data_IF_514059921000
#
_entry.id   IF_514059921000
#
_cell.length_a   1.000
_cell.length_b   1.000
_cell.length_c   1.000
_cell.angle_alpha   90.00
_cell.angle_beta   90.00
_cell.angle_gamma   90.00
#
_symmetry.space_group_name_H-M   'P 1'
#
loop_
_entity.id
_entity.type
_entity.pdbx_description
1 polymer ?
#
# COMPACT_ATOMS: atom_id res chain seq x y z
N UNK A 1 -1.23 26.36 17.54
CA UNK A 1 -2.08 25.30 17.74
C UNK A 1 -0.64 24.02 17.18
N UNK A 2 -0.31 22.95 18.06
CA UNK A 2 -0.08 21.70 17.38
C UNK A 2 -0.63 21.61 16.52
N UNK A 3 0.26 21.22 15.46
CA UNK A 3 -0.02 20.72 13.99
C UNK A 3 -0.80 19.10 13.89
N UNK A 4 -1.67 18.88 13.17
CA UNK A 4 -2.25 17.44 13.19
C UNK A 4 -0.86 16.22 12.86
N UNK A 5 -1.23 15.52 13.23
CA UNK A 5 0.30 14.32 13.12
C UNK A 5 -0.32 14.12 11.33
N UNK A 6 1.17 13.79 10.80
CA UNK A 6 1.14 13.31 9.50
C UNK A 6 0.51 12.08 9.28
N UNK A 7 -0.07 12.10 8.06
CA UNK A 7 -0.88 10.40 7.64
C UNK A 7 0.06 9.81 7.25
N UNK A 8 -0.19 8.79 7.19
CA UNK A 8 1.11 7.84 6.89
C UNK A 8 0.22 6.72 5.55
N UNK A 9 1.18 6.33 4.58
CA UNK A 9 0.89 5.90 3.37
C UNK A 9 1.71 4.59 3.69
N UNK A 10 1.58 3.74 3.51
CA UNK A 10 2.22 2.56 3.40
C UNK A 10 1.98 1.73 2.40
N UNK A 11 3.27 1.54 1.95
CA UNK A 11 2.74 0.37 0.42
C UNK A 11 3.78 -0.87 0.98
N UNK A 12 2.81 -1.96 0.85
CA UNK A 12 3.91 -3.29 1.19
C UNK A 12 4.38 -3.81 -0.22
N UNK A 13 5.40 -4.59 0.43
CA UNK A 13 6.08 -5.45 -0.52
C UNK A 13 7.28 -5.94 -0.08
N UNK A 14 8.12 -6.72 -0.79
CA UNK A 14 9.64 -7.63 -0.08
C UNK A 14 11.03 -6.78 -1.01
N UNK A 15 11.95 -6.47 -0.08
CA UNK A 15 13.01 -5.85 -0.92
C UNK A 15 13.65 -6.88 -1.55
N UNK A 16 14.47 -6.26 -2.54
CA UNK A 16 15.48 -7.09 -3.50
C UNK A 16 15.07 -7.28 -4.87
N UNK A 17 16.08 -6.47 -5.74
CA UNK A 17 15.61 -6.65 -6.94
C UNK A 17 14.97 -7.58 -7.62
N UNK A 18 14.85 -9.01 -7.01
CA UNK A 18 13.84 -10.25 -7.36
C UNK A 18 12.87 -10.15 -7.56
N UNK A 19 12.53 -9.15 -6.33
CA UNK A 19 11.36 -8.90 -6.15
C UNK A 19 10.37 -7.66 -6.82
N UNK A 20 10.51 -6.79 -7.32
CA UNK A 20 10.33 -5.33 -7.95
C UNK A 20 9.35 -5.46 -8.64
N UNK A 21 9.01 -6.37 -9.43
CA UNK A 21 8.01 -6.80 -10.51
C UNK A 21 6.84 -7.85 -10.24
N UNK A 22 6.86 -8.35 -8.92
CA UNK A 22 6.32 -9.68 -8.39
C UNK A 22 4.78 -8.82 -7.91
N UNK A 23 3.74 -9.52 -7.76
CA UNK A 23 2.25 -8.79 -7.74
C UNK A 23 2.40 -8.55 -5.85
N UNK A 24 3.32 -9.12 -5.34
CA UNK A 24 3.23 -9.16 -3.74
C UNK A 24 4.22 -7.52 -3.57
N UNK A 25 4.66 -6.64 -4.65
CA UNK A 25 4.98 -5.97 -4.81
C UNK A 25 4.59 -4.67 -5.37
N UNK A 26 3.22 -5.05 -5.14
CA UNK A 26 2.06 -3.93 -5.98
C UNK A 26 1.92 -2.59 -4.89
N UNK A 27 1.93 -2.68 -3.95
CA UNK A 27 2.22 -1.91 -2.68
C UNK A 27 2.95 -0.57 -2.76
N UNK A 28 4.08 -1.07 -3.25
CA UNK A 28 5.53 -0.50 -3.50
C UNK A 28 5.56 0.36 -4.73
N UNK A 29 4.38 -0.42 -6.18
CA UNK A 29 4.42 0.50 -7.30
C UNK A 29 3.90 1.82 -6.83
N UNK A 30 2.15 1.10 -6.20
CA UNK A 30 1.87 2.71 -5.86
C UNK A 30 2.08 4.01 -4.84
N UNK A 31 3.12 3.38 -4.29
CA UNK A 31 3.86 4.07 -3.11
C UNK A 31 4.60 5.04 -3.85
N UNK A 32 5.72 4.34 -5.02
CA UNK A 32 6.42 4.80 -5.90
C UNK A 32 6.07 5.64 -7.02
N UNK A 33 4.37 5.76 -7.52
CA UNK A 33 3.78 6.48 -8.44
C UNK A 33 3.27 7.72 -7.21
N UNK A 34 3.46 7.30 -5.73
CA UNK A 34 2.74 8.63 -4.76
C UNK A 34 3.79 9.45 -5.06
N UNK A 35 5.09 8.97 -4.85
CA UNK A 35 6.74 9.58 -4.61
C UNK A 35 6.59 10.68 -5.72
N UNK A 36 6.41 9.86 -7.14
CA UNK A 36 6.81 10.51 -8.50
C UNK A 36 5.49 11.72 -8.76
N UNK A 37 4.66 11.18 -8.40
CA UNK A 37 3.17 12.48 -8.26
C UNK A 37 3.72 13.80 -7.52
N UNK A 38 4.20 13.71 -6.10
CA UNK A 38 4.58 14.63 -5.44
C UNK A 38 5.78 15.35 -5.47
N UNK A 39 6.23 14.71 -6.62
CA UNK A 39 7.45 15.38 -6.94
C UNK A 39 8.99 15.24 -5.57
N UNK A 40 8.71 13.89 -5.32
CA UNK A 40 10.20 13.17 -4.77
C UNK A 40 11.12 12.45 -5.82
N UNK A 41 12.50 12.33 -5.76
CA UNK A 41 13.61 11.82 -6.27
C UNK A 41 14.38 11.03 -5.52
N UNK A 42 13.72 10.95 -4.39
CA UNK A 42 14.97 10.37 -3.11
C UNK A 42 14.10 9.55 -2.25
N UNK A 43 14.39 8.45 -1.92
CA UNK A 43 13.94 7.94 -0.26
C UNK A 43 14.99 8.04 0.97
N UNK A 44 14.67 8.10 1.63
CA UNK A 44 15.60 8.20 2.56
C UNK A 44 15.27 6.85 3.46
N UNK A 45 16.21 5.98 4.12
CA UNK A 45 16.26 4.81 4.54
C UNK A 45 16.46 5.04 6.09
N UNK A 46 15.42 4.24 6.61
CA UNK A 46 15.50 4.77 8.15
C UNK A 46 14.51 3.96 9.00
N UNK A 47 14.54 2.94 10.22
CA UNK A 47 13.69 2.11 10.82
C UNK A 47 13.66 0.91 10.17
N UNK A 48 14.23 0.34 8.94
CA UNK A 48 13.85 -0.52 8.28
C UNK A 48 12.71 -0.48 7.28
N UNK A 49 12.93 1.16 6.96
CA UNK A 49 11.45 1.11 5.98
C UNK A 49 12.61 2.30 5.11
N UNK A 50 12.29 2.67 4.04
CA UNK A 50 12.19 3.93 2.73
C UNK A 50 11.22 4.64 3.21
N UNK A 51 11.60 5.96 3.19
CA UNK A 51 10.50 7.35 3.86
C UNK A 51 10.51 8.27 2.79
N UNK A 52 9.45 8.69 2.40
CA UNK A 52 9.69 10.70 1.95
C UNK A 52 8.78 10.84 3.15
N UNK A 53 9.45 12.45 4.06
CA UNK A 53 8.27 13.09 4.90
C UNK A 53 7.99 14.32 3.57
N UNK A 54 6.54 14.26 3.20
CA UNK A 54 6.44 15.62 2.27
C UNK A 54 5.42 16.59 3.79
N UNK A 55 6.17 17.88 4.12
CA UNK A 55 5.24 18.37 5.22
C UNK A 55 4.41 19.51 4.58
N UNK A 56 4.56 19.58 3.18
CA UNK A 56 3.86 20.72 2.26
C UNK A 56 1.95 20.17 2.55
N UNK A 57 2.13 18.40 2.33
CA UNK A 57 0.91 17.48 2.01
C UNK A 57 0.78 17.22 3.69
N UNK A 58 1.62 17.27 4.54
CA UNK A 58 1.51 16.17 6.11
C UNK A 58 1.64 14.96 5.51
N UNK A 59 2.41 14.13 5.01
CA UNK A 59 2.00 12.74 4.54
C UNK A 59 3.49 12.36 4.49
N UNK A 60 4.02 10.90 5.10
CA UNK A 60 4.87 10.22 4.93
C UNK A 60 4.37 9.21 4.35
N UNK A 61 5.50 9.27 2.72
CA UNK A 61 5.14 8.13 2.41
C UNK A 61 6.34 6.64 2.95
N UNK A 62 5.99 6.02 3.00
CA UNK A 62 6.73 4.16 3.50
C UNK A 62 6.95 2.87 2.96
N UNK A 63 7.95 2.44 2.25
CA UNK A 63 8.25 1.07 2.41
C UNK A 63 8.92 0.24 3.00
N UNK A 64 8.51 -0.33 3.63
CA UNK A 64 9.03 -1.51 4.71
C UNK A 64 10.10 -2.29 3.94
N UNK A 65 11.63 -2.03 4.50
CA UNK A 65 12.52 -2.68 3.79
C UNK A 65 12.88 -4.46 4.76
N UNK A 66 12.04 -4.22 5.65
CA UNK A 66 11.70 -6.08 6.09
C UNK A 66 11.00 -6.75 5.16
N UNK A 67 11.43 -8.25 5.06
CA UNK A 67 10.39 -9.27 4.55
C UNK A 67 9.03 -8.71 4.84
N UNK A 68 7.89 -9.43 4.45
CA UNK A 68 6.58 -9.06 4.02
C UNK A 68 5.91 -9.31 5.79
N UNK A 69 6.34 -10.92 5.99
CA UNK A 69 5.82 -10.96 7.54
C UNK A 69 6.68 -10.17 8.58
N UNK A 70 7.22 -9.06 8.38
CA UNK A 70 7.66 -8.58 9.48
C UNK A 70 7.28 -6.98 9.23
N UNK A 71 7.10 -6.79 8.25
CA UNK A 71 6.32 -5.14 8.13
C UNK A 71 5.56 -4.28 9.20
N UNK A 72 4.87 -5.18 10.04
CA UNK A 72 4.20 -4.28 10.96
C UNK A 72 5.62 -3.62 12.27
N UNK A 73 6.84 -4.33 12.39
CA UNK A 73 7.77 -3.31 13.32
C UNK A 73 7.97 -1.94 12.65
N UNK A 74 8.53 -1.95 11.58
CA UNK A 74 8.77 -0.28 10.74
C UNK A 74 7.65 0.33 11.31
N UNK A 75 6.09 -0.49 10.30
CA UNK A 75 5.23 0.43 10.23
C UNK A 75 4.59 1.03 12.28
N UNK A 76 5.14 0.53 12.84
CA UNK A 76 4.86 0.37 14.32
C UNK A 76 5.88 1.72 14.83
N UNK A 77 6.84 1.81 14.56
CA UNK A 77 8.62 2.97 14.98
C UNK A 77 7.74 4.20 14.00
N UNK A 78 7.97 4.15 12.67
CA UNK A 78 7.55 5.04 11.88
C UNK A 78 5.54 6.00 12.62
N UNK A 79 5.12 5.02 13.15
CA UNK A 79 3.84 5.74 13.50
C UNK A 79 3.79 6.43 14.72
N UNK A 80 4.14 5.51 15.22
CA UNK A 80 5.06 5.97 16.87
C UNK A 80 5.65 7.48 16.73
N UNK A 81 6.77 7.34 15.98
CA UNK A 81 7.52 8.58 15.97
C UNK A 81 6.88 9.76 15.89
N UNK A 82 5.73 9.73 14.93
CA UNK A 82 4.65 10.44 13.92
C UNK A 82 4.12 10.80 15.33
N UNK A 83 3.67 10.28 15.86
CA UNK A 83 1.98 10.04 17.03
C UNK A 83 1.13 9.97 15.76
N UNK A 84 1.09 9.28 15.03
CA UNK A 84 -0.13 9.15 13.83
C UNK A 84 -0.68 7.76 14.36
N UNK A 85 -1.97 7.88 14.82
CA UNK A 85 -2.91 6.63 14.89
C UNK A 85 -3.45 5.72 13.81
N UNK A 86 -3.58 4.91 14.42
CA UNK A 86 -3.55 3.76 13.59
C UNK A 86 -4.74 4.02 12.39
N UNK A 87 -5.90 4.85 12.25
CA UNK A 87 -6.84 5.26 11.40
C UNK A 87 -5.92 6.38 10.88
N UNK A 88 -5.15 7.18 10.99
CA UNK A 88 -4.18 7.41 9.76
C UNK A 88 -3.05 7.02 9.48
N UNK A 89 -3.38 5.57 9.16
CA UNK A 89 -2.04 5.22 8.41
C UNK A 89 -3.10 3.95 7.22
N UNK A 90 -2.55 4.72 5.90
CA UNK A 90 -3.35 4.09 5.04
C UNK A 90 -2.02 2.72 4.54
N UNK A 91 -3.20 1.64 4.38
CA UNK A 91 -1.64 0.10 3.95
C UNK A 91 -1.96 -0.07 2.70
N UNK A 92 -1.56 0.01 1.49
CA UNK A 92 -1.06 -0.78 0.34
C UNK A 92 -0.88 -2.39 0.02
N UNK A 93 -2.02 -3.06 -0.57
CA UNK A 93 -1.35 -4.08 -0.26
C UNK A 93 -2.18 -5.11 -1.53
N UNK A 94 -1.31 -6.00 -2.39
CA UNK A 94 -2.08 -7.17 -3.18
C UNK A 94 -3.50 -7.89 -2.59
N UNK A 95 -4.02 -8.28 -3.08
CA UNK A 95 -5.20 -8.97 -2.68
C UNK A 95 -5.34 -10.32 -3.78
N UNK A 96 -4.96 -11.58 -3.42
CA UNK A 96 -5.39 -12.74 -4.78
C UNK A 96 -6.65 -12.73 -4.90
N UNK A 97 -8.17 -12.58 -3.60
CA UNK A 97 -9.12 -12.65 -3.45
C UNK A 97 -10.22 -12.04 -4.26
N UNK A 98 -9.02 -10.72 -5.25
CA UNK A 98 -9.99 -9.90 -6.08
C UNK A 98 -9.22 -10.01 -7.15
N UNK A 99 -10.40 -9.91 -8.35
CA UNK A 99 -9.86 -10.22 -9.84
C UNK A 99 -8.65 -9.20 -10.23
N UNK A 100 -7.53 -9.53 -11.13
CA UNK A 100 -6.60 -8.84 -11.68
C UNK A 100 -7.46 -7.87 -11.95
N UNK A 101 -7.13 -6.64 -11.48
CA UNK A 101 -7.08 -5.06 -12.20
C UNK A 101 -8.58 -4.62 -11.30
N UNK A 102 -9.11 -5.52 -10.24
CA UNK A 102 -10.09 -4.14 -9.60
C UNK A 102 -9.29 -3.56 -8.06
N UNK A 103 -9.89 -2.62 -7.68
CA UNK A 103 -9.31 -2.43 -6.40
C UNK A 103 -10.64 -2.33 -5.40
N UNK A 104 -9.75 -1.80 -4.21
CA UNK A 104 -10.78 -1.86 -2.93
C UNK A 104 -10.24 -1.68 -1.89
N UNK A 105 -11.43 -0.53 -1.54
CA UNK A 105 -10.89 -0.14 -0.29
C UNK A 105 -11.65 -0.50 1.09
N UNK A 106 -11.30 -0.48 1.90
CA UNK A 106 -12.03 -0.90 3.43
C UNK A 106 -11.03 0.40 4.60
N UNK A 107 -12.19 0.20 5.45
CA UNK A 107 -11.70 1.43 6.71
C UNK A 107 -10.74 0.47 7.63
N UNK A 108 -11.41 -0.77 7.74
CA UNK A 108 -10.26 -1.23 8.69
C UNK A 108 -10.96 -3.28 8.26
N UNK A 109 -10.46 -3.79 9.37
CA UNK A 109 -10.63 -5.47 8.58
C UNK A 109 -9.62 -6.54 8.61
N UNK A 110 -9.66 -7.15 8.95
CA UNK A 110 -8.67 -8.81 9.08
C UNK A 110 -7.59 -8.78 8.22
N UNK A 111 -6.85 -9.50 8.15
CA UNK A 111 -5.61 -9.70 7.64
C UNK A 111 -5.76 -10.76 5.79
N UNK A 112 -7.17 -11.30 5.79
CA UNK A 112 -7.12 -11.96 5.14
C UNK A 112 -5.86 -13.11 4.55
N UNK A 113 -5.74 -13.57 5.09
CA UNK A 113 -4.07 -14.82 4.84
C UNK A 113 -2.86 -14.03 4.57
N UNK A 114 -3.33 -12.28 4.27
CA UNK A 114 -1.98 -11.41 4.25
C UNK A 114 -0.66 -11.31 4.85
N UNK A 115 -0.10 -12.13 4.75
CA UNK A 115 1.39 -11.71 5.72
C UNK A 115 1.83 -10.73 6.34
N UNK A 116 1.70 -9.68 5.79
CA UNK A 116 2.15 -7.93 6.08
C UNK A 116 0.96 -7.52 6.64
N UNK A 117 -0.40 -7.72 6.47
CA UNK A 117 -0.92 -7.43 6.77
C UNK A 117 -1.46 -8.04 8.36
N UNK A 118 -0.93 -9.18 8.55
CA UNK A 118 -0.95 -9.66 9.92
C UNK A 118 -0.02 -8.98 10.66
N UNK A 119 1.04 -9.00 10.29
CA UNK A 119 2.13 -8.23 10.99
C UNK A 119 1.88 -7.06 11.46
N UNK A 120 1.40 -6.36 10.70
CA UNK A 120 1.05 -4.73 10.99
C UNK A 120 -0.16 -5.13 11.85
N UNK A 121 -1.08 -6.14 11.85
CA UNK A 121 -2.61 -5.89 13.17
C UNK A 121 -1.51 -6.67 14.15
N UNK A 122 -0.92 -7.48 14.30
CA UNK A 122 -0.11 -7.50 15.26
C UNK A 122 0.52 -6.91 15.99
N UNK A 123 0.73 -5.36 15.26
CA UNK A 123 1.30 -4.14 16.36
C UNK A 123 0.73 -2.77 16.28
N UNK A 124 -0.28 -2.26 15.49
CA UNK A 124 -0.98 -1.35 16.16
C UNK A 124 -2.39 -1.55 15.28
N UNK A 125 -2.92 -2.88 15.89
CA UNK A 125 -4.52 -3.52 15.83
C UNK A 125 -4.47 -3.21 14.25
N UNK A 126 -5.97 -3.32 14.02
CA UNK A 126 -7.22 -3.60 12.75
C UNK A 126 -7.52 -2.30 12.36
N UNK A 127 -7.48 -1.09 13.26
CA UNK A 127 -8.29 0.12 12.83
C UNK A 127 -7.78 1.13 12.20
N UNK A 128 -6.79 0.93 11.09
CA UNK A 128 -6.46 1.16 9.56
C UNK A 128 -7.33 0.87 8.24
N UNK A 129 -7.09 2.32 7.38
CA UNK A 129 -7.64 1.64 6.18
C UNK A 129 -7.14 0.79 5.37
N UNK A 130 -7.12 0.32 4.32
CA UNK A 130 -6.76 -0.77 3.67
C UNK A 130 -7.27 -0.45 1.92
N UNK A 131 -6.12 0.17 0.93
CA UNK A 131 -5.96 0.06 -0.16
C UNK A 131 -5.66 -1.36 -0.79
N UNK A 132 -6.60 -2.34 -1.59
CA UNK A 132 -6.44 -3.71 -1.55
C UNK A 132 -6.31 -3.57 -3.20
N UNK A 133 -5.25 -4.07 -4.32
CA UNK A 133 -4.97 -3.99 -5.20
C UNK A 133 -5.18 -5.49 -5.75
N UNK A 134 -6.14 -6.03 -6.42
CA UNK A 134 -6.45 -7.14 -7.33
C UNK A 134 -5.72 -7.41 -7.96
N UNK A 135 -4.76 -9.04 -7.51
CA UNK A 135 -3.66 -9.76 -8.65
C UNK A 135 -4.58 -11.01 -8.44
N UNK A 136 -5.72 -11.42 -8.44
CA UNK A 136 -6.23 -12.48 -8.91
C UNK A 136 -5.60 -13.76 -8.41
N UNK A 137 -6.55 -14.67 -7.87
CA UNK A 137 -6.33 -15.78 -7.39
C UNK A 137 -5.42 -17.23 -8.19
N UNK A 138 -4.52 -18.09 -8.45
CA UNK A 138 -4.23 -18.80 -9.34
C UNK A 138 -5.09 -19.98 -9.10
N UNK A 139 -4.30 -20.75 -10.14
CA UNK A 139 -5.67 -22.57 -9.83
C UNK A 139 -4.58 -23.18 -8.82
N UNK A 140 -3.65 -22.85 -8.57
CA UNK A 140 -2.31 -23.64 -7.60
C UNK A 140 -1.83 -23.24 -7.10
N UNK A 141 -0.76 -22.88 -6.66
CA UNK A 141 0.18 -22.25 -5.59
C UNK A 141 -0.39 -20.77 -5.80
N UNK A 142 -0.69 -20.41 -3.74
CA UNK A 142 -1.10 -19.21 -4.16
C UNK A 142 0.43 -18.60 -3.66
N UNK A 143 1.50 -19.12 -2.72
CA UNK A 143 2.67 -18.24 -2.75
C UNK A 143 3.51 -18.00 -3.80
N UNK A 144 3.83 -19.32 -4.81
CA UNK A 144 4.20 -18.68 -5.89
C UNK A 144 3.95 -17.84 -6.99
N UNK A 145 2.27 -17.50 -6.60
CA UNK A 145 1.76 -16.99 -7.65
C UNK A 145 2.45 -15.21 -6.73
N UNK A 146 2.02 -14.63 -5.85
CA UNK A 146 2.44 -13.34 -5.24
C UNK A 146 3.58 -13.36 -5.21
N UNK A 147 4.70 -14.05 -5.46
CA UNK A 147 6.16 -13.98 -5.82
C UNK A 147 6.63 -14.12 -7.45
N UNK A 148 5.45 -13.99 -8.02
CA UNK A 148 5.72 -14.27 -9.41
C UNK A 148 5.64 -13.12 -10.11
N UNK A 149 6.48 -12.61 -11.24
CA UNK A 149 6.13 -11.19 -12.00
C UNK A 149 4.86 -11.23 -12.54
N UNK A 150 4.23 -10.31 -12.78
CA UNK A 150 3.17 -10.20 -13.45
C UNK A 150 3.43 -10.60 -14.84
N UNK A 151 2.69 -11.19 -15.89
CA UNK A 151 2.68 -11.78 -16.85
C UNK A 151 2.54 -10.50 -18.20
N UNK A 152 2.76 -10.96 -19.20
CA UNK A 152 3.25 -9.60 -20.28
C UNK A 152 1.57 -9.29 -20.57
N UNK A 153 0.47 -9.49 -20.33
CA UNK A 153 -0.93 -9.59 -20.78
C UNK A 153 -1.23 -8.54 -19.68
N UNK A 154 -1.08 -8.79 -17.94
CA UNK A 154 -1.21 -7.82 -16.93
C UNK A 154 -0.55 -6.96 -16.82
N UNK A 155 1.01 -6.95 -17.65
CA UNK A 155 2.00 -5.80 -17.54
C UNK A 155 1.39 -4.84 -18.52
N UNK A 156 1.12 -4.43 -19.13
CA UNK A 156 0.39 -3.65 -19.74
C UNK A 156 -0.83 -2.80 -19.20
N UNK A 157 -1.69 -3.74 -17.96
CA UNK A 157 -2.56 -2.96 -17.67
C UNK A 157 -2.06 -1.89 -16.24
N UNK A 158 -0.67 -2.17 -15.79
CA UNK A 158 -0.47 -2.23 -14.21
C UNK A 158 -0.16 -0.42 -14.31
N UNK A 159 0.36 0.18 -15.47
CA UNK A 159 0.06 1.66 -15.22
C UNK A 159 -0.99 2.11 -14.76
N UNK A 160 -2.40 1.98 -15.14
CA UNK A 160 -3.50 2.15 -15.31
C UNK A 160 -3.87 1.84 -13.82
N UNK A 161 -3.67 0.79 -13.12
CA UNK A 161 -4.10 0.00 -12.19
C UNK A 161 -3.38 0.69 -10.90
N UNK A 162 -1.89 0.88 -10.93
CA UNK A 162 -0.87 1.80 -10.24
C UNK A 162 -1.70 3.49 -10.07
N UNK A 163 -2.21 4.02 -11.33
CA UNK A 163 -2.48 5.04 -11.39
C UNK A 163 -3.75 5.22 -10.60
N UNK A 164 -4.98 4.76 -10.78
CA UNK A 164 -6.02 4.96 -10.06
C UNK A 164 -5.78 4.63 -8.20
N UNK A 165 -5.17 3.53 -8.10
CA UNK A 165 -4.51 2.96 -6.44
C UNK A 165 -4.38 4.63 -5.74
N UNK A 166 -3.00 4.89 -6.91
CA UNK A 166 -2.12 5.98 -6.35
C UNK A 166 -3.56 7.22 -5.72
N UNK A 167 -4.55 7.64 -7.05
CA UNK A 167 -5.37 8.61 -6.91
C UNK A 167 -6.21 8.08 -5.95
N UNK A 168 -6.90 6.80 -5.34
CA UNK A 168 -7.57 6.83 -4.28
C UNK A 168 -6.70 7.34 -3.27
N UNK A 169 -5.51 6.68 -3.01
CA UNK A 169 -4.41 7.39 -1.63
C UNK A 169 -4.78 8.25 -1.69
N UNK A 170 -4.69 9.16 -2.55
CA UNK A 170 -4.68 11.00 -2.57
C UNK A 170 -6.11 11.61 -2.72
N UNK A 171 -7.14 11.03 -2.74
CA UNK A 171 -8.36 11.04 -2.29
C UNK A 171 -8.32 10.67 -0.88
N UNK A 172 -7.89 9.93 -0.08
CA UNK A 172 -7.92 9.83 0.95
C UNK A 172 -7.13 10.55 2.43
N UNK A 173 -6.13 11.34 1.43
CA UNK A 173 -5.49 11.99 1.87
C UNK A 173 -5.87 13.47 1.82
N UNK A 174 -6.55 13.92 0.79
CA UNK A 174 -7.31 15.27 0.51
C UNK A 174 -7.84 15.41 1.38
N UNK A 175 -8.99 14.66 0.70
CA UNK A 175 -10.25 14.67 1.25
C UNK A 175 -10.95 14.01 1.94
N UNK A 176 -11.54 12.66 2.19
CA UNK A 176 -11.82 11.55 3.23
C UNK A 176 -11.71 10.25 2.77
N UNK A 177 -11.90 9.21 3.69
CA UNK A 177 -12.03 8.23 3.52
C UNK A 177 -13.41 7.39 2.76
N UNK A 178 -14.42 7.81 3.00
CA UNK A 178 -14.98 7.76 2.09
C UNK A 178 -15.59 8.23 0.42
N UNK A 179 -15.02 9.88 0.24
CA UNK A 179 -14.54 9.70 -0.73
C UNK A 179 -13.63 8.66 -2.00
N UNK A 180 -12.35 8.56 -1.19
CA UNK A 180 -11.57 7.15 -2.07
C UNK A 180 -12.26 6.24 -1.72
N UNK A 181 -12.92 5.29 -0.89
CA UNK A 181 -13.85 4.56 -0.92
C UNK A 181 -14.62 4.13 -2.50
N UNK A 182 -15.52 5.26 -2.10
CA UNK A 182 -16.76 5.53 -3.23
C UNK A 182 -16.14 5.65 -5.13
N UNK A 183 -14.51 6.38 -5.02
CA UNK A 183 -13.70 5.90 -6.13
C UNK A 183 -13.31 4.65 -6.63
N UNK A 184 -12.69 4.43 -5.35
CA UNK A 184 -11.87 2.83 -5.59
C UNK A 184 -12.76 1.70 -5.69
N UNK A 185 -13.65 1.47 -4.87
CA UNK A 185 -14.76 0.32 -5.14
C UNK A 185 -15.23 0.71 -6.06
N UNK A 186 -15.97 1.40 -7.05
CA UNK A 186 -15.75 1.35 -8.65
C UNK A 186 -15.72 1.68 -9.54
N UNK A 187 -13.84 1.37 -9.26
CA UNK A 187 -13.11 1.81 -10.25
C UNK A 187 -12.55 0.19 -10.87
N UNK A 188 -12.53 -0.26 -11.79
CA UNK A 188 -11.83 -1.44 -12.32
C UNK A 188 -11.78 -1.19 -14.11
N UNK A 189 -10.59 -2.43 -14.27
CA UNK A 189 -10.19 -2.04 -16.04
C UNK A 189 -11.27 -2.22 -16.51
N UNK A 190 -10.98 -1.28 -18.11
CA UNK A 190 -12.69 -1.32 -18.73
C UNK A 190 -12.01 -2.46 -19.68
N UNK A 191 -12.89 -3.15 -20.48
CA UNK A 191 -12.78 -3.98 -21.49
C UNK A 191 -11.89 -3.50 -22.35
#
# INVERSE_FOLDING_TARGET
>A
MPSLPPRLIVGLGNPGKEYERTRHNAGFMVVDELARRFGHASWKSKDSAKQIFDSSRGVVLVEPTSFMNLSGTPVRLISSWYKTPPEGVLVIVDDMDLPFGSLRMRPFGGHGGHNGLRSIIGTIGDRFPRLRVGVGRPEYDTIDHVLSPFSPAETAHLPAIVHAAAEGAELWLNESLERSMQFVNNWGLKP
#
